data_IF_978462501354
#
_entry.id   IF_978462501354
#
_cell.length_a   1.000
_cell.length_b   1.000
_cell.length_c   1.000
_cell.angle_alpha   90.00
_cell.angle_beta   90.00
_cell.angle_gamma   90.00
#
_symmetry.space_group_name_H-M   'P 1'
#
loop_
_entity.id
_entity.type
_entity.pdbx_description
1 polymer ?
#
# COMPACT_ATOMS: atom_id res chain seq x y z
N UNK A 1 21.65 9.08 7.65
CA UNK A 1 20.62 8.44 7.32
C UNK A 1 20.30 8.96 5.86
N UNK A 2 20.36 8.56 4.44
CA UNK A 2 18.96 9.17 3.85
C UNK A 2 17.64 8.09 3.84
N UNK A 3 16.71 8.51 3.21
CA UNK A 3 15.28 8.35 3.30
C UNK A 3 14.35 8.90 2.64
N UNK A 4 13.81 7.80 2.10
CA UNK A 4 12.71 8.18 0.69
C UNK A 4 11.48 8.55 1.53
N UNK A 5 10.52 9.58 0.42
CA UNK A 5 9.44 10.00 1.07
C UNK A 5 8.15 9.14 0.48
N UNK A 6 8.37 8.65 -0.90
CA UNK A 6 7.41 7.78 -1.90
C UNK A 6 8.26 7.08 -2.79
N UNK A 7 7.77 6.25 -3.18
CA UNK A 7 8.19 5.20 -4.29
C UNK A 7 8.87 5.45 -5.72
N UNK A 8 8.64 6.55 -5.66
CA UNK A 8 10.14 6.80 -6.92
C UNK A 8 11.47 7.38 -6.36
N UNK A 9 11.52 7.86 -5.05
CA UNK A 9 12.37 8.30 -4.19
C UNK A 9 13.43 7.60 -3.96
N UNK A 10 12.59 6.44 -3.64
CA UNK A 10 13.03 4.85 -3.04
C UNK A 10 14.53 4.20 -3.67
N UNK A 11 14.73 4.31 -4.71
CA UNK A 11 15.95 3.62 -5.51
C UNK A 11 16.73 4.67 -5.22
N UNK A 12 16.75 6.27 -5.60
CA UNK A 12 17.59 7.19 -5.57
C UNK A 12 17.85 7.32 -3.59
N UNK A 13 17.37 7.49 -3.27
CA UNK A 13 17.67 6.96 -1.39
C UNK A 13 18.79 6.01 -1.29
N UNK A 14 18.30 4.83 -1.87
CA UNK A 14 19.29 3.32 -1.65
C UNK A 14 20.60 3.76 -2.42
N UNK A 15 20.85 4.70 -3.68
CA UNK A 15 21.73 4.54 -4.54
C UNK A 15 23.28 5.51 -3.22
N UNK A 16 22.13 6.84 -3.48
CA UNK A 16 22.86 7.75 -2.23
C UNK A 16 23.68 7.03 -1.06
N UNK A 17 22.56 5.85 -0.79
CA UNK A 17 23.00 5.42 1.16
C UNK A 17 24.25 4.29 0.99
N UNK A 18 24.40 3.18 -0.56
CA UNK A 18 25.45 3.16 -0.75
C UNK A 18 26.43 3.94 -0.87
N UNK A 19 26.96 4.89 -1.56
CA UNK A 19 27.95 6.33 -2.42
C UNK A 19 28.16 6.36 -0.88
N UNK A 20 27.45 6.92 0.07
CA UNK A 20 27.68 7.55 1.58
C UNK A 20 28.00 6.32 2.58
N UNK A 21 28.87 4.88 2.40
CA UNK A 21 28.72 3.85 2.80
C UNK A 21 27.48 3.56 4.25
N UNK A 22 26.57 4.29 4.14
CA UNK A 22 25.51 4.20 5.24
C UNK A 22 24.64 2.51 5.08
N UNK A 23 24.16 2.18 5.99
CA UNK A 23 23.35 1.13 6.28
C UNK A 23 22.03 1.47 5.17
N UNK A 24 21.45 0.28 4.68
CA UNK A 24 20.56 0.32 3.60
C UNK A 24 19.45 -1.08 3.50
N UNK A 25 18.36 -1.08 2.79
CA UNK A 25 18.16 -2.44 2.03
C UNK A 25 18.63 -2.80 1.45
N UNK A 26 18.93 -4.14 1.23
CA UNK A 26 19.21 -5.27 0.38
C UNK A 26 18.51 -4.65 -1.16
N UNK A 27 19.59 -5.27 -2.55
CA UNK A 27 18.84 -4.90 -3.52
C UNK A 27 17.31 -5.30 -3.70
N UNK A 28 17.22 -6.89 -3.47
CA UNK A 28 16.10 -7.27 -3.62
C UNK A 28 14.69 -6.56 -2.59
N UNK A 29 14.80 -6.02 -1.93
CA UNK A 29 13.95 -5.50 -1.11
C UNK A 29 13.53 -4.53 -1.83
N UNK A 30 14.26 -3.32 -2.57
CA UNK A 30 14.24 -2.71 -3.32
C UNK A 30 13.37 -2.71 -4.09
N UNK A 31 13.87 -3.59 -5.18
CA UNK A 31 13.37 -4.16 -6.45
C UNK A 31 11.79 -4.31 -6.11
N UNK A 32 11.47 -5.65 -4.97
CA UNK A 32 10.15 -5.95 -4.27
C UNK A 32 9.37 -4.56 -3.87
N UNK A 33 9.88 -4.03 -3.32
CA UNK A 33 9.02 -2.64 -2.68
C UNK A 33 8.46 -1.57 -3.83
N UNK A 34 9.12 -1.63 -4.92
CA UNK A 34 8.99 -0.71 -6.18
C UNK A 34 8.12 -1.39 -7.03
N UNK A 35 7.83 -2.62 -7.38
CA UNK A 35 7.50 -3.61 -8.08
C UNK A 35 7.08 -4.98 -8.07
N UNK A 36 6.10 -4.68 -8.24
CA UNK A 36 5.07 -5.84 -8.02
C UNK A 36 5.09 -7.20 -8.25
N UNK A 37 5.36 -7.53 -9.62
CA UNK A 37 6.15 -8.57 -10.13
C UNK A 37 7.41 -8.99 -9.41
N UNK A 38 8.34 -8.50 -8.81
CA UNK A 38 9.61 -8.54 -8.52
C UNK A 38 9.14 -9.04 -6.66
N UNK A 39 8.18 -8.44 -6.25
CA UNK A 39 7.70 -8.64 -5.15
C UNK A 39 6.80 -10.31 -5.41
N UNK A 40 5.96 -11.16 -6.07
CA UNK A 40 5.67 -12.15 -6.24
C UNK A 40 6.72 -13.29 -6.49
N UNK A 41 7.80 -12.81 -7.36
CA UNK A 41 8.68 -13.67 -7.59
C UNK A 41 9.95 -13.83 -6.54
N UNK A 42 10.04 -12.93 -5.49
CA UNK A 42 11.01 -12.74 -4.65
C UNK A 42 9.96 -14.07 -3.36
N UNK A 43 8.58 -13.19 -3.29
CA UNK A 43 7.56 -14.47 -2.41
C UNK A 43 7.86 -16.05 -3.29
N UNK A 44 7.90 -16.13 -4.03
CA UNK A 44 8.00 -17.68 -4.56
C UNK A 44 9.20 -18.13 -4.27
N UNK A 45 10.25 -17.55 -4.62
CA UNK A 45 11.78 -17.97 -4.33
C UNK A 45 11.76 -18.33 -3.28
N UNK A 46 11.22 -17.81 -1.95
CA UNK A 46 11.68 -17.75 -0.47
C UNK A 46 10.29 -18.41 0.30
N UNK A 47 9.05 -18.68 -1.04
CA UNK A 47 8.24 -19.87 -0.38
C UNK A 47 7.16 -18.99 0.91
N UNK A 48 7.20 -17.65 0.44
CA UNK A 48 6.47 -16.94 1.24
C UNK A 48 4.93 -17.01 0.31
N UNK A 49 3.52 -16.98 1.46
CA UNK A 49 2.39 -17.20 0.62
C UNK A 49 2.21 -16.00 -0.09
N UNK A 50 1.48 -16.07 -1.33
CA UNK A 50 1.06 -14.83 -2.23
C UNK A 50 -0.02 -15.63 -3.46
N UNK A 51 -0.72 -14.81 -3.90
CA UNK A 51 -1.32 -15.20 -4.63
C UNK A 51 -1.15 -15.78 -6.62
N UNK A 52 -1.69 -17.25 -6.93
CA UNK A 52 -1.03 -17.32 -8.21
C UNK A 52 -1.20 -15.99 -9.00
N UNK A 53 -0.03 -15.82 -10.19
CA UNK A 53 -0.38 -14.94 -10.78
C UNK A 53 0.44 -15.04 -12.01
N UNK A 54 0.08 -14.50 -13.32
CA UNK A 54 0.54 -14.38 -14.43
C UNK A 54 0.92 -12.49 -14.71
N UNK A 55 2.25 -13.38 -15.67
CA UNK A 55 2.36 -11.64 -16.47
C UNK A 55 1.87 -11.51 -17.90
N UNK A 56 1.37 -10.32 -18.39
CA UNK A 56 1.16 -10.00 -19.54
C UNK A 56 2.43 -9.27 -20.36
N UNK A 57 2.90 -9.77 -21.58
CA UNK A 57 3.63 -8.89 -22.03
C UNK A 57 2.78 -7.53 -22.93
N UNK A 58 3.47 -6.39 -23.45
CA UNK A 58 2.41 -5.68 -23.82
C UNK A 58 1.95 -5.84 -25.41
N UNK A 59 2.70 -6.57 -26.05
CA UNK A 59 1.92 -7.44 -27.29
C UNK A 59 0.94 -8.36 -27.20
N UNK A 60 0.87 -8.95 -26.07
CA UNK A 60 -0.08 -10.06 -25.68
C UNK A 60 -1.26 -9.10 -25.93
N UNK A 61 -2.31 -9.41 -26.84
CA UNK A 61 -3.52 -8.65 -26.50
C UNK A 61 -4.54 -9.43 -26.58
N UNK A 62 -4.74 -10.77 -27.34
CA UNK A 62 -5.57 -11.93 -27.88
C UNK A 62 -5.37 -12.61 -26.67
N UNK A 63 -7.24 -12.99 -26.43
CA UNK A 63 -7.51 -13.90 -25.25
C UNK A 63 -6.63 -15.67 -25.23
N UNK A 64 -6.10 -16.00 -26.20
CA UNK A 64 -4.94 -16.83 -26.53
C UNK A 64 -3.92 -16.87 -25.53
N UNK A 65 -3.63 -15.36 -25.93
CA UNK A 65 -1.91 -15.39 -24.97
C UNK A 65 -2.36 -15.17 -23.46
N UNK A 66 -3.43 -15.18 -23.00
CA UNK A 66 -3.28 -15.07 -21.65
C UNK A 66 -3.55 -16.44 -21.28
N UNK A 67 -2.35 -16.96 -20.32
CA UNK A 67 -2.62 -18.21 -19.41
C UNK A 67 -4.07 -18.45 -18.96
N UNK A 68 -4.08 -19.38 -18.17
CA UNK A 68 -5.50 -19.96 -18.00
C UNK A 68 -5.58 -19.87 -16.46
N UNK A 69 -6.28 -17.86 -16.33
CA UNK A 69 -6.56 -17.22 -15.29
C UNK A 69 -7.56 -17.97 -14.03
N UNK A 70 -7.84 -18.27 -12.91
CA UNK A 70 -8.96 -18.21 -12.23
C UNK A 70 -9.52 -16.77 -11.34
N UNK A 71 -10.87 -16.90 -11.53
CA UNK A 71 -11.51 -15.78 -11.52
C UNK A 71 -12.73 -15.86 -10.11
N UNK A 72 -12.52 -14.91 -9.49
CA UNK A 72 -12.24 -13.83 -9.88
C UNK A 72 -10.63 -13.50 -9.53
N UNK A 73 -10.25 -12.48 -10.66
CA UNK A 73 -9.10 -12.20 -10.56
C UNK A 73 -8.69 -10.80 -10.57
N UNK A 74 -7.64 -9.87 -10.02
CA UNK A 74 -7.03 -9.01 -10.09
C UNK A 74 -5.99 -8.42 -11.44
N UNK A 75 -6.14 -7.76 -12.13
CA UNK A 75 -5.36 -6.92 -12.98
C UNK A 75 -4.89 -5.37 -12.67
N UNK A 76 -3.33 -5.28 -12.54
CA UNK A 76 -2.67 -4.23 -12.16
C UNK A 76 -1.07 -3.70 -13.41
N UNK A 77 -0.76 -2.83 -13.22
CA UNK A 77 0.18 -2.07 -13.68
C UNK A 77 1.33 -2.46 -12.55
N UNK A 78 2.69 -3.18 -12.96
CA UNK A 78 3.76 -3.17 -11.79
C UNK A 78 4.02 -2.26 -11.12
N UNK A 79 4.12 -1.30 -11.23
CA UNK A 79 4.82 0.06 -10.48
C UNK A 79 3.61 0.91 -10.11
N UNK A 80 2.72 1.24 -9.67
CA UNK A 80 1.73 2.50 -9.62
C UNK A 80 1.32 2.12 -8.16
N UNK A 81 1.52 2.91 -7.57
CA UNK A 81 1.01 3.24 -6.20
C UNK A 81 -0.64 3.80 -6.08
N UNK A 82 -1.43 3.35 -4.97
CA UNK A 82 -2.52 4.34 -4.82
C UNK A 82 -3.93 3.67 -5.22
N UNK A 83 -3.68 1.80 -5.48
CA UNK A 83 -4.37 0.99 -5.83
C UNK A 83 -4.51 1.74 -7.07
N UNK A 84 -4.13 2.55 -7.93
CA UNK A 84 -4.54 3.02 -9.76
C UNK A 84 -4.08 2.14 -10.61
N UNK A 85 -4.97 1.76 -11.09
CA UNK A 85 -4.88 0.85 -12.56
C UNK A 85 -5.13 -0.51 -12.02
N UNK A 86 -5.58 -0.57 -10.30
CA UNK A 86 -5.98 -2.19 -9.95
C UNK A 86 -7.44 -2.79 -10.36
N UNK A 87 -7.84 -3.33 -11.00
CA UNK A 87 -8.67 -3.64 -11.15
C UNK A 87 -9.47 -5.10 -11.13
N UNK A 88 -10.21 -5.47 -10.12
CA UNK A 88 -11.25 -6.53 -10.02
C UNK A 88 -11.81 -7.13 -11.75
N UNK A 89 -11.54 -8.48 -11.75
CA UNK A 89 -12.61 -9.19 -12.83
C UNK A 89 -13.28 -10.37 -12.38
N UNK A 90 -14.59 -10.39 -12.87
CA UNK A 90 -15.61 -11.57 -12.29
C UNK A 90 -15.02 -12.84 -12.95
N UNK A 91 -14.74 -12.13 -14.85
CA UNK A 91 -14.93 -13.08 -15.55
C UNK A 91 -13.87 -13.14 -16.53
N UNK A 92 -13.66 -13.79 -18.16
CA UNK A 92 -12.58 -13.16 -19.29
C UNK A 92 -13.35 -12.16 -20.08
N UNK A 93 -14.82 -11.73 -19.67
CA UNK A 93 -15.21 -10.68 -20.52
C UNK A 93 -14.20 -9.01 -19.41
N UNK A 94 -14.79 -9.06 -18.41
CA UNK A 94 -14.33 -8.26 -17.60
C UNK A 94 -12.91 -8.04 -17.75
N UNK A 95 -11.85 -9.14 -17.57
CA UNK A 95 -10.40 -8.97 -17.72
C UNK A 95 -9.77 -8.62 -18.95
N UNK A 96 -10.58 -8.85 -20.71
CA UNK A 96 -10.21 -8.49 -22.01
C UNK A 96 -10.83 -6.95 -21.89
N UNK A 97 -11.43 -6.00 -20.72
CA UNK A 97 -12.03 -4.74 -21.04
C UNK A 97 -10.48 -3.93 -19.93
N UNK A 98 -10.66 -4.94 -18.89
CA UNK A 98 -9.28 -3.81 -18.03
C UNK A 98 -8.18 -3.90 -18.40
N UNK A 99 -7.48 -5.02 -19.18
CA UNK A 99 -6.38 -4.97 -19.99
C UNK A 99 -6.37 -3.44 -20.43
N UNK A 100 -6.40 -3.20 -21.63
CA UNK A 100 -6.86 -2.04 -22.34
C UNK A 100 -6.35 -0.79 -21.40
N UNK A 101 -7.39 -0.61 -20.45
CA UNK A 101 -7.52 0.25 -19.25
C UNK A 101 -6.12 0.69 -18.44
N UNK A 102 -5.93 -0.64 -18.01
CA UNK A 102 -4.30 -0.47 -17.40
C UNK A 102 -3.15 -0.12 -18.04
N UNK A 103 -2.99 -0.76 -19.43
CA UNK A 103 -2.17 -0.03 -20.14
C UNK A 103 -1.93 1.53 -20.53
N UNK A 104 -3.35 1.75 -20.95
CA UNK A 104 -3.41 3.19 -21.19
C UNK A 104 -3.08 4.20 -19.96
N UNK A 105 -3.38 3.48 -18.61
CA UNK A 105 -2.91 4.52 -17.35
C UNK A 105 -1.95 4.38 -17.76
N UNK A 106 -0.87 3.00 -17.63
CA UNK A 106 0.29 3.19 -17.36
C UNK A 106 1.30 4.28 -18.53
N UNK A 107 0.53 4.12 -20.01
CA UNK A 107 1.25 4.45 -20.52
C UNK A 107 1.32 6.56 -20.60
N UNK A 108 -0.03 6.99 -20.16
CA UNK A 108 -0.01 8.05 -19.55
C UNK A 108 0.69 8.10 -18.44
N UNK A 109 0.93 7.97 -17.32
CA UNK A 109 1.68 8.18 -16.58
C UNK A 109 3.33 8.22 -16.34
N UNK A 110 3.65 6.52 -17.36
CA UNK A 110 5.16 6.75 -17.51
C UNK A 110 5.17 6.17 -18.43
N UNK A 111 5.85 6.80 -19.51
CA UNK A 111 5.60 6.59 -21.26
C UNK A 111 6.61 5.75 -21.28
N UNK A 112 8.04 5.53 -20.71
CA UNK A 112 9.41 4.61 -20.77
C UNK A 112 8.94 3.91 -19.73
N UNK A 113 8.01 3.80 -18.72
CA UNK A 113 8.12 2.54 -17.91
C UNK A 113 7.54 1.13 -18.00
N UNK A 114 7.65 0.27 -17.28
CA UNK A 114 7.88 -1.21 -17.77
C UNK A 114 5.94 -1.21 -17.99
N UNK A 115 5.19 -1.54 -19.55
CA UNK A 115 4.36 -1.77 -20.03
C UNK A 115 3.58 -3.17 -20.04
N UNK A 116 3.89 -4.19 -19.02
CA UNK A 116 3.48 -5.46 -19.00
C UNK A 116 2.60 -4.99 -17.73
N UNK A 117 1.79 -6.32 -17.43
CA UNK A 117 0.47 -6.23 -17.00
C UNK A 117 0.57 -7.48 -15.66
N UNK A 118 0.42 -7.33 -14.80
CA UNK A 118 0.15 -8.40 -14.00
C UNK A 118 -1.20 -8.53 -13.84
N UNK A 119 -1.55 -10.41 -13.71
CA UNK A 119 -2.56 -10.74 -13.52
C UNK A 119 -3.02 -11.73 -12.07
N UNK A 120 -3.21 -11.62 -10.65
CA UNK A 120 -3.49 -12.33 -10.18
C UNK A 120 -4.71 -12.71 -9.55
N UNK A 121 -4.89 -14.02 -8.65
CA UNK A 121 -5.88 -14.57 -8.49
C UNK A 121 -6.06 -13.47 -7.25
N UNK A 122 -7.72 -12.93 -6.93
CA UNK A 122 -8.15 -12.37 -5.84
C UNK A 122 -8.30 -13.11 -4.56
N UNK A 123 -7.14 -12.11 -3.64
CA UNK A 123 -7.09 -12.74 -2.32
C UNK A 123 -8.56 -12.28 -1.52
N UNK A 124 -9.39 -13.20 -1.03
CA UNK A 124 -10.56 -12.79 0.03
C UNK A 124 -10.02 -13.02 1.28
N UNK A 125 -10.87 -11.80 1.40
CA UNK A 125 -10.95 -11.36 2.82
C UNK A 125 -10.29 -9.79 3.39
N UNK A 126 -10.30 -9.88 5.24
CA UNK A 126 -10.62 -8.63 5.51
C UNK A 126 -8.71 -7.70 5.65
N UNK A 127 -9.12 -6.62 5.25
CA UNK A 127 -7.39 -5.77 4.45
C UNK A 127 -7.67 -4.94 5.81
N UNK A 128 -5.57 -4.84 5.53
CA UNK A 128 -5.37 -4.22 7.00
C UNK A 128 -3.99 -3.45 6.32
N UNK A 129 -3.11 -2.52 6.56
CA UNK A 129 -2.27 -2.05 5.97
C UNK A 129 -1.01 -1.89 7.74
N UNK A 130 0.04 -1.97 7.57
CA UNK A 130 0.65 -2.14 8.67
C UNK A 130 1.72 -1.37 8.28
N UNK A 131 2.16 0.03 9.37
CA UNK A 131 3.04 0.91 9.53
C UNK A 131 4.13 0.50 10.44
N UNK A 132 5.20 0.17 9.87
CA UNK A 132 6.39 -0.28 10.54
C UNK A 132 7.68 0.41 10.68
N UNK A 133 8.72 0.18 11.48
CA UNK A 133 10.34 0.80 11.10
C UNK A 133 11.23 -0.23 11.32
N UNK A 134 12.03 -0.81 10.48
CA UNK A 134 13.46 -1.85 11.12
C UNK A 134 14.74 -0.75 11.28
N UNK A 135 15.24 -1.03 12.04
CA UNK A 135 16.19 -1.07 12.54
C UNK A 135 17.22 -2.30 13.03
N UNK A 136 18.34 -2.44 11.73
CA UNK A 136 19.32 -3.95 11.82
C UNK A 136 18.44 -4.95 11.67
N UNK A 137 17.32 -4.96 10.99
CA UNK A 137 16.70 -5.94 10.57
C UNK A 137 15.09 -6.38 12.03
N UNK A 138 15.42 -5.54 12.88
CA UNK A 138 14.30 -5.53 13.90
C UNK A 138 13.28 -4.47 13.94
N UNK A 139 12.31 -5.09 13.70
CA UNK A 139 11.10 -5.11 13.23
C UNK A 139 10.19 -4.15 14.40
N UNK A 140 9.90 -3.21 14.20
CA UNK A 140 8.98 -2.42 15.28
C UNK A 140 7.10 -2.06 15.08
N UNK A 141 6.55 -2.26 15.01
CA UNK A 141 5.22 -2.22 14.40
C UNK A 141 4.84 -0.89 15.32
N UNK A 142 3.98 0.43 14.79
CA UNK A 142 3.71 1.37 14.88
C UNK A 142 2.26 1.52 14.94
N UNK A 143 1.56 1.25 14.48
CA UNK A 143 0.24 1.07 13.36
C UNK A 143 -0.08 -0.01 13.30
N UNK A 144 -1.42 -0.91 12.60
CA UNK A 144 -1.99 -1.62 12.28
C UNK A 144 -3.51 -0.83 12.25
N UNK A 145 -3.60 -0.53 10.83
CA UNK A 145 -4.80 0.23 10.50
C UNK A 145 -6.18 -1.22 9.41
N UNK A 146 -7.27 -1.03 9.67
CA UNK A 146 -8.18 -1.80 9.68
C UNK A 146 -8.63 -1.17 8.31
N UNK A 147 -8.94 -1.91 7.81
CA UNK A 147 -10.10 -0.79 6.54
C UNK A 147 -11.11 -1.51 6.52
N UNK A 148 -12.12 -0.83 6.87
CA UNK A 148 -13.60 -1.07 7.30
C UNK A 148 -14.37 -1.27 6.28
N UNK A 149 -14.15 -0.64 5.11
CA UNK A 149 -15.14 -0.93 3.94
C UNK A 149 -14.55 -2.13 3.20
N UNK A 150 -15.59 -3.17 2.14
CA UNK A 150 -15.04 -4.16 1.82
C UNK A 150 -14.62 -3.69 0.68
N UNK A 151 -13.50 -3.49 0.43
CA UNK A 151 -12.39 -3.47 -0.83
C UNK A 151 -12.64 -4.76 -1.46
N UNK A 152 -14.24 -4.71 -2.11
CA UNK A 152 -14.66 -5.74 -3.15
C UNK A 152 -14.28 -5.81 -4.58
N UNK A 153 -14.11 -4.49 -4.85
CA UNK A 153 -13.94 -4.17 -6.67
C UNK A 153 -15.04 -3.44 -7.23
N UNK A 154 -15.39 -3.30 -8.22
CA UNK A 154 -14.10 -3.71 -9.41
C UNK A 154 -13.24 -2.72 -9.48
N UNK A 155 -13.33 -1.49 -8.89
CA UNK A 155 -11.83 -0.91 -8.16
C UNK A 155 -11.70 -0.54 -6.87
N UNK A 156 -10.25 -0.54 -6.25
CA UNK A 156 -9.64 -0.55 -4.78
C UNK A 156 -9.74 0.83 -4.34
N UNK A 157 -10.98 1.83 -4.07
CA UNK A 157 -10.37 3.11 -3.93
C UNK A 157 -10.62 2.87 -1.89
N UNK A 158 -9.20 3.34 -1.70
CA UNK A 158 -9.44 3.52 -0.11
C UNK A 158 -9.89 4.43 0.17
N UNK A 159 -10.92 4.63 1.50
CA UNK A 159 -12.01 5.35 1.60
C UNK A 159 -11.79 5.33 3.45
N UNK A 160 -11.67 4.32 4.28
CA UNK A 160 -11.27 4.36 5.35
C UNK A 160 -10.41 3.71 5.86
N UNK A 161 -9.33 4.10 6.96
CA UNK A 161 -8.55 3.74 7.74
C UNK A 161 -9.48 3.99 9.53
N UNK A 162 -8.88 3.00 10.11
CA UNK A 162 -9.08 2.79 11.83
C UNK A 162 -8.06 1.84 12.60
N UNK A 163 -7.56 3.06 13.46
CA UNK A 163 -6.75 1.99 14.36
C UNK A 163 -7.08 2.60 15.76
N UNK A 164 -6.96 1.56 16.79
CA UNK A 164 -6.34 0.32 16.70
C UNK A 164 -7.79 -0.39 15.99
N UNK A 165 -7.16 -2.02 15.01
CA UNK A 165 -7.71 -2.89 14.19
C UNK A 165 -8.62 -3.79 15.32
N UNK A 166 -10.06 -4.03 15.09
CA UNK A 166 -11.09 -4.98 15.69
C UNK A 166 -10.55 -6.19 15.54
N UNK A 167 -9.31 -6.88 15.68
CA UNK A 167 -8.79 -8.03 15.91
C UNK A 167 -8.36 -8.51 16.75
N UNK A 168 -8.28 -9.49 17.15
CA UNK A 168 -7.39 -10.35 18.50
C UNK A 168 -6.03 -10.03 18.64
N UNK A 169 -5.35 -10.13 19.97
CA UNK A 169 -3.88 -9.52 20.16
C UNK A 169 -2.97 -10.87 19.22
N UNK A 170 -4.09 -12.51 19.64
CA UNK A 170 -3.03 -13.32 18.46
C UNK A 170 -3.03 -12.64 17.46
N UNK A 171 -4.12 -12.56 16.47
CA UNK A 171 -3.77 -12.18 15.35
C UNK A 171 -2.92 -10.70 14.92
N UNK A 172 -3.18 -10.11 15.63
CA UNK A 172 -1.77 -9.09 16.17
C UNK A 172 -0.17 -9.47 15.93
N UNK A 173 -0.54 -10.24 17.07
CA UNK A 173 1.22 -10.75 17.09
C UNK A 173 1.57 -12.21 15.95
N UNK A 174 0.46 -12.59 15.15
CA UNK A 174 0.61 -13.56 13.93
C UNK A 174 1.03 -12.44 12.77
N UNK A 175 0.64 -11.43 12.66
CA UNK A 175 1.15 -10.39 11.40
C UNK A 175 2.46 -9.43 12.23
N UNK A 176 2.78 -9.52 13.33
CA UNK A 176 3.92 -9.17 13.11
C UNK A 176 4.90 -10.00 13.25
N UNK A 177 4.82 -11.22 13.52
CA UNK A 177 5.49 -12.86 13.01
C UNK A 177 5.38 -12.53 11.13
N UNK A 178 4.48 -12.55 10.42
CA UNK A 178 4.61 -12.86 9.31
C UNK A 178 5.46 -11.63 8.95
N UNK A 179 4.97 -10.59 9.16
CA UNK A 179 5.55 -9.22 8.20
C UNK A 179 7.48 -9.32 8.84
N UNK A 180 7.60 -9.59 9.85
CA UNK A 180 8.98 -9.48 10.41
C UNK A 180 9.40 -11.04 9.05
N UNK A 181 8.94 -12.24 9.11
CA UNK A 181 9.73 -12.97 7.98
C UNK A 181 9.72 -12.68 6.75
N UNK A 182 8.45 -12.24 6.13
CA UNK A 182 8.62 -11.44 5.16
C UNK A 182 9.14 -10.03 4.33
N UNK A 183 9.69 -9.37 5.72
CA UNK A 183 10.26 -8.50 5.31
C UNK A 183 12.12 -8.55 5.56
N UNK A 184 12.57 -9.75 6.85
CA UNK A 184 13.79 -10.61 6.15
C UNK A 184 14.12 -11.36 5.24
N UNK A 185 13.20 -12.05 4.59
CA UNK A 185 13.43 -13.02 3.61
C UNK A 185 13.61 -11.85 2.41
N UNK A 186 12.75 -11.06 2.45
CA UNK A 186 13.08 -10.21 1.05
C UNK A 186 14.27 -8.91 1.03
N UNK A 187 14.89 -9.29 2.38
CA UNK A 187 16.23 -8.05 2.81
C UNK A 187 16.28 -6.78 2.97
N UNK A 188 14.97 -6.30 3.43
CA UNK A 188 14.73 -5.19 4.15
C UNK A 188 15.32 -5.17 5.82
N UNK A 189 16.47 -3.95 6.19
CA UNK A 189 16.99 -3.90 7.43
C UNK A 189 16.88 -2.57 7.87
N UNK A 190 16.60 -1.79 7.52
CA UNK A 190 16.72 -0.70 7.32
C UNK A 190 15.40 0.32 7.45
N UNK A 191 14.73 1.26 7.90
CA UNK A 191 14.07 2.53 7.85
C UNK A 191 12.48 1.97 7.72
N UNK A 192 11.56 2.92 7.23
CA UNK A 192 10.21 2.71 7.25
C UNK A 192 9.68 1.62 6.54
N UNK A 193 8.89 0.70 7.09
CA UNK A 193 7.67 -0.36 6.07
C UNK A 193 6.56 0.16 5.89
N UNK A 194 5.72 0.26 5.14
CA UNK A 194 4.37 0.17 4.57
C UNK A 194 4.67 -1.19 4.20
N UNK A 195 3.18 -2.11 4.55
CA UNK A 195 2.36 -3.52 4.39
C UNK A 195 1.48 -3.31 4.07
N UNK A 196 0.86 -3.69 3.08
CA UNK A 196 -0.78 -4.42 2.92
C UNK A 196 -0.85 -5.57 2.74
N UNK A 197 -1.48 -6.00 3.62
CA UNK A 197 -2.44 -7.51 3.73
C UNK A 197 -3.50 -8.04 4.03
N UNK A 198 -4.01 -8.92 3.83
CA UNK A 198 -5.13 -9.56 3.90
C UNK A 198 -5.05 -10.89 4.98
N UNK A 199 -6.17 -10.99 5.71
CA UNK A 199 -6.76 -12.02 6.76
C UNK A 199 -7.43 -12.83 5.77
N UNK A 200 -7.42 -13.34 4.85
CA UNK A 200 -7.88 -14.71 4.25
C UNK A 200 -8.57 -15.87 5.10
N UNK A 201 -8.75 -17.11 4.67
CA UNK A 201 -9.43 -18.36 5.56
C UNK A 201 -8.40 -19.43 5.61
N UNK A 202 -7.20 -18.77 4.57
CA UNK A 202 -5.84 -19.80 4.32
C UNK A 202 -4.42 -19.11 5.19
N UNK A 203 -4.80 -18.24 5.70
CA UNK A 203 -4.10 -16.80 6.75
C UNK A 203 -3.62 -15.73 6.35
N UNK A 204 -2.21 -15.18 6.40
CA UNK A 204 -1.65 -13.72 5.86
C UNK A 204 -1.43 -13.64 4.92
N UNK A 205 -1.95 -13.20 4.04
CA UNK A 205 -1.17 -12.94 2.20
C UNK A 205 -1.17 -11.22 2.25
N UNK A 206 0.03 -11.27 1.82
CA UNK A 206 0.52 -10.10 1.64
C UNK A 206 0.07 -9.29 0.28
N UNK A 207 -0.23 -8.20 0.32
CA UNK A 207 -0.62 -7.67 -1.11
C UNK A 207 0.94 -6.79 -1.69
N UNK A 208 1.67 -6.08 -0.74
CA UNK A 208 2.13 -5.19 -0.84
C UNK A 208 2.77 -4.87 0.13
N UNK A 209 4.62 -4.82 -0.33
CA UNK A 209 5.54 -4.05 0.93
C UNK A 209 6.00 -2.60 0.16
N UNK A 210 6.30 -2.22 0.78
CA UNK A 210 7.02 -0.69 0.64
C UNK A 210 7.99 -0.41 1.32
N UNK A 211 9.24 0.08 1.09
CA UNK A 211 10.14 0.96 1.71
C UNK A 211 9.86 2.61 1.85
N UNK A 212 8.65 2.85 2.18
CA UNK A 212 8.05 4.08 2.54
C UNK A 212 6.99 4.25 4.11
N UNK A 213 6.55 5.31 4.26
CA UNK A 213 5.27 5.60 5.35
C UNK A 213 4.04 5.44 4.48
N UNK A 214 3.37 4.92 5.00
CA UNK A 214 1.69 5.07 4.61
C UNK A 214 1.50 6.88 4.20
N UNK A 215 0.60 6.20 2.81
CA UNK A 215 0.27 7.44 2.57
C UNK A 215 -1.35 8.22 2.83
N UNK A 216 -2.31 9.09 2.28
CA UNK A 216 -3.94 8.87 2.86
C UNK A 216 -4.13 9.46 4.07
N UNK A 217 -2.78 10.39 4.70
CA UNK A 217 -3.15 11.20 5.80
C UNK A 217 -3.24 10.08 7.04
N UNK A 218 -2.98 9.04 6.95
CA UNK A 218 -2.97 7.81 8.17
C UNK A 218 -1.60 8.59 9.56
N UNK A 219 -0.93 9.47 8.83
CA UNK A 219 0.99 9.88 9.47
C UNK A 219 -0.22 10.10 10.70
N UNK A 220 -1.02 11.79 10.09
CA UNK A 220 -2.10 12.55 11.65
C UNK A 220 -2.59 11.04 12.21
N UNK A 221 -2.94 10.37 12.10
CA UNK A 221 -4.30 9.58 13.10
C UNK A 221 -3.29 8.90 13.57
N UNK A 222 -1.58 8.63 13.70
CA UNK A 222 -0.91 8.03 13.80
C UNK A 222 -0.56 8.71 15.24
N UNK A 223 -0.20 10.30 15.22
CA UNK A 223 0.64 11.31 15.87
C UNK A 223 -1.12 11.34 16.71
N UNK A 224 -1.84 11.74 16.42
CA UNK A 224 -3.35 11.69 17.59
C UNK A 224 -3.25 10.36 18.28
N UNK A 225 -2.64 9.19 17.58
CA UNK A 225 -3.33 7.96 18.59
C UNK A 225 -1.91 7.68 20.02
N UNK A 226 -0.29 8.59 19.40
CA UNK A 226 0.75 8.40 20.00
C UNK A 226 1.32 9.85 20.67
N UNK A 227 0.91 10.92 20.23
CA UNK A 227 1.33 11.96 20.71
C UNK A 227 2.74 12.24 19.62
N UNK A 228 2.88 11.45 18.67
CA UNK A 228 4.31 11.79 18.22
C UNK A 228 4.28 11.80 16.87
N UNK A 229 4.17 12.45 15.86
CA UNK A 229 4.31 12.17 14.33
C UNK A 229 5.18 11.17 13.45
N UNK A 230 4.68 10.58 12.74
CA UNK A 230 5.35 9.35 12.17
C UNK A 230 6.64 9.89 11.42
N UNK A 231 6.57 10.84 11.07
CA UNK A 231 7.79 11.35 10.47
C UNK A 231 8.83 11.74 11.57
N UNK A 232 8.66 11.81 12.99
CA UNK A 232 9.53 12.10 13.82
C UNK A 232 10.26 10.28 14.49
N UNK A 233 8.85 9.43 14.48
CA UNK A 233 9.27 8.30 14.65
C UNK A 233 10.13 7.75 13.64
N UNK A 234 10.17 7.71 12.66
CA UNK A 234 10.76 7.71 11.18
C UNK A 234 12.62 8.26 11.55
N UNK A 235 12.37 9.62 11.97
CA UNK A 235 13.73 10.30 11.93
C UNK A 235 14.50 9.82 13.17
N UNK A 236 13.72 9.28 14.16
CA UNK A 236 14.30 8.92 15.11
C UNK A 236 14.87 7.73 15.55
N UNK A 237 14.53 6.61 14.74
CA UNK A 237 14.87 5.51 14.18
C UNK A 237 16.13 5.64 13.05
N UNK A 238 15.85 6.55 12.10
CA UNK A 238 17.00 6.85 11.36
C UNK A 238 18.37 7.22 12.31
N UNK A 239 18.28 7.86 13.13
CA UNK A 239 19.32 8.23 14.00
C UNK A 239 19.88 7.36 15.27
N UNK A 240 18.82 6.39 15.39
CA UNK A 240 19.22 5.17 16.35
C UNK A 240 19.18 6.22 17.70
N UNK A 241 17.61 7.08 17.61
CA UNK A 241 17.45 7.51 19.13
C UNK A 241 15.88 6.78 19.45
N UNK A 242 15.80 6.43 20.66
CA UNK A 242 14.58 5.84 21.32
C UNK A 242 13.32 6.70 21.14
N UNK A 243 12.05 5.87 20.45
CA UNK A 243 10.75 6.53 20.52
C UNK A 243 9.92 5.47 21.33
N UNK A 244 9.17 6.15 21.95
CA UNK A 244 7.80 5.44 22.40
C UNK A 244 6.80 5.41 21.49
N UNK A 245 6.06 4.26 22.31
CA UNK A 245 4.53 4.03 21.33
C UNK A 245 3.47 4.38 22.69
N UNK A 246 3.42 4.74 23.21
CA UNK A 246 2.54 5.23 24.46
C UNK A 246 1.08 5.28 23.97
N UNK A 247 0.25 4.27 23.17
CA UNK A 247 -0.97 4.99 22.83
C UNK A 247 -2.01 5.55 23.62
N UNK A 248 -2.45 6.43 22.91
CA UNK A 248 -3.90 7.31 23.79
C UNK A 248 -5.28 6.11 23.83
N UNK A 249 -5.60 6.09 24.71
CA UNK A 249 -7.20 5.45 24.37
C UNK A 249 -8.01 5.79 23.63
N UNK A 250 -8.79 4.89 22.93
CA UNK A 250 -9.54 4.95 21.79
C UNK A 250 -9.75 4.79 20.97
N UNK A 251 -10.22 4.76 19.38
CA UNK A 251 -10.23 5.02 18.30
C UNK A 251 -9.98 5.87 17.10
N UNK A 252 -8.89 5.78 16.64
CA UNK A 252 -8.91 6.82 14.96
C UNK A 252 -9.09 6.50 14.35
N UNK A 253 -9.36 7.13 13.29
CA UNK A 253 -9.51 7.13 11.78
C UNK A 253 -9.04 8.48 10.59
N UNK A 254 -9.28 7.91 9.73
CA UNK A 254 -9.19 9.15 8.44
C UNK A 254 -10.13 8.83 7.82
N UNK A 255 -11.06 9.36 7.07
CA UNK A 255 -12.25 8.75 5.88
C UNK A 255 -11.64 9.60 5.03
N UNK A 256 -11.19 9.05 3.64
CA UNK A 256 -10.97 9.96 2.16
C UNK A 256 -12.36 9.73 1.38
N UNK A 257 -13.05 11.17 1.11
CA UNK A 257 -14.30 10.71 0.30
C UNK A 257 -13.85 10.47 -0.99
N UNK A 258 -14.51 9.35 -1.57
CA UNK A 258 -14.51 9.23 -2.77
C UNK A 258 -15.03 9.92 -3.81
N UNK A 259 -14.27 10.38 -4.97
CA UNK A 259 -15.12 11.28 -5.91
C UNK A 259 -16.14 10.18 -6.23
N UNK A 260 -17.55 10.46 -6.89
CA UNK A 260 -18.72 10.14 -7.04
C UNK A 260 -18.55 9.96 -8.46
N UNK A 261 -18.14 11.12 -9.29
CA UNK A 261 -18.27 10.62 -11.05
C UNK A 261 -16.89 11.67 -11.43
N UNK A 262 -16.78 12.10 -12.27
CA UNK A 262 -16.11 12.48 -13.31
C UNK A 262 -16.73 13.89 -13.55
N UNK A 263 -16.11 14.92 -13.50
CA UNK A 263 -16.45 16.56 -13.64
C UNK A 263 -15.44 17.56 -13.08
N UNK A 264 -16.06 18.70 -13.10
CA UNK A 264 -15.34 19.97 -12.42
C UNK A 264 -15.94 20.13 -11.19
N UNK A 265 -15.28 20.10 -10.20
CA UNK A 265 -15.59 20.46 -8.57
C UNK A 265 -15.93 21.51 -8.70
N UNK A 266 -17.42 21.98 -8.22
CA UNK A 266 -17.51 23.68 -8.39
C UNK A 266 -17.46 23.79 -6.93
N UNK A 267 -18.10 23.10 -6.12
CA UNK A 267 -17.54 23.88 -4.80
C UNK A 267 -18.30 22.32 -3.45
N UNK A 268 -17.39 22.78 -2.28
CA UNK A 268 -17.73 21.54 -1.60
C UNK A 268 -18.54 22.25 -0.51
N UNK A 269 -20.24 21.29 0.16
CA UNK A 269 -20.57 22.09 1.42
C UNK A 269 -20.70 21.13 2.60
N UNK A 270 -20.99 21.93 3.76
CA UNK A 270 -21.44 21.18 4.58
C UNK A 270 -20.51 20.85 5.25
N UNK A 271 -18.79 21.55 5.19
CA UNK A 271 -17.84 21.42 5.96
C UNK A 271 -17.44 22.02 7.39
N UNK A 272 -18.53 23.25 7.28
CA UNK A 272 -18.98 23.64 8.82
C UNK A 272 -19.51 22.52 9.53
N UNK A 273 -20.56 22.29 9.22
CA UNK A 273 -21.73 21.00 9.68
C UNK A 273 -20.76 19.85 10.26
N UNK A 274 -19.95 19.68 9.24
CA UNK A 274 -18.85 18.12 9.57
C UNK A 274 -17.79 18.61 10.67
N UNK A 275 -17.45 19.73 11.13
CA UNK A 275 -16.33 19.55 11.62
C UNK A 275 -16.91 20.03 13.28
N UNK A 276 -18.72 20.15 13.37
CA UNK A 276 -19.35 19.84 14.70
C UNK A 276 -19.45 18.74 15.23
N UNK A 277 -19.59 17.62 14.04
CA UNK A 277 -19.61 16.45 14.30
C UNK A 277 -18.70 15.95 15.89
N UNK A 278 -19.44 15.08 16.79
CA UNK A 278 -18.80 15.21 17.66
C UNK A 278 -17.54 14.08 17.13
N UNK A 279 -16.13 13.85 17.80
CA UNK A 279 -15.17 12.75 17.53
C UNK A 279 -14.52 13.47 15.82
N UNK A 280 -15.03 14.49 15.17
CA UNK A 280 -14.27 15.25 14.40
C UNK A 280 -13.45 16.21 14.67
N UNK A 281 -12.07 15.25 14.35
CA UNK A 281 -10.88 16.72 14.75
C UNK A 281 -10.18 17.24 13.58
N UNK A 282 -10.57 16.80 12.38
CA UNK A 282 -10.48 17.76 11.46
C UNK A 282 -11.30 17.56 10.01
N UNK A 283 -11.55 18.73 8.88
CA UNK A 283 -12.26 18.14 7.77
C UNK A 283 -11.03 19.32 6.74
N UNK A 284 -10.31 18.37 5.97
CA UNK A 284 -9.57 18.91 4.86
C UNK A 284 -10.11 18.94 3.67
N UNK A 285 -9.96 19.79 2.78
CA UNK A 285 -10.35 19.99 1.13
C UNK A 285 -9.07 20.34 0.54
N UNK A 286 -8.11 18.66 -0.21
CA UNK A 286 -7.28 18.86 -0.97
C UNK A 286 -7.44 19.67 -2.33
N UNK A 287 -8.32 19.35 -2.90
CA UNK A 287 -8.92 20.02 -4.36
C UNK A 287 -9.31 20.90 -4.38
N UNK A 288 -9.11 22.02 -5.07
CA UNK A 288 -9.60 23.39 -5.61
C UNK A 288 -10.41 23.39 -6.36
N UNK A 289 -11.55 24.26 -5.95
CA UNK A 289 -12.61 24.68 -7.29
C UNK A 289 -11.91 24.58 -8.47
N UNK A 290 -13.05 24.40 -9.49
CA UNK A 290 -12.62 25.04 -10.85
C UNK A 290 -11.77 23.50 -11.13
N UNK A 291 -11.14 22.70 -10.40
CA UNK A 291 -10.29 21.52 -10.85
C UNK A 291 -11.01 20.17 -11.34
N UNK A 292 -10.38 19.63 -12.74
CA UNK A 292 -11.66 18.18 -13.43
C UNK A 292 -11.07 17.15 -12.09
N UNK A 293 -12.14 16.85 -11.84
CA UNK A 293 -11.86 15.44 -11.24
C UNK A 293 -12.28 14.38 -12.16
N UNK A 294 -11.41 13.02 -11.78
CA UNK A 294 -12.04 12.33 -12.86
C UNK A 294 -11.58 10.92 -12.42
#
# INVERSE_FOLDING_TARGET
AVLATDDATVPLAHEISLELGLSTNDSSALHASTNKLSFRQTCEERGIAAPCYTVLEPEASAPDKIAPVEFPCVVKPLSLSASRGVIRCENQEELLKAIPRVRRLISHEDSQGDKRVLIENYIEGDEYSVEAVLHNQELKIIAIFEKPDRLGGPFFEETIYVTPPRISKNTQNAIYSALSQVASALGFREGPIHAELRLASDGINFIELASRTIGGRCGRVIEFLTGVSLETMVLANAVRQPFRLDQQAGAFGVMMIPVPCAGVLRRVEGITAARKVPGIVSVDIDIREGHRLV
#
